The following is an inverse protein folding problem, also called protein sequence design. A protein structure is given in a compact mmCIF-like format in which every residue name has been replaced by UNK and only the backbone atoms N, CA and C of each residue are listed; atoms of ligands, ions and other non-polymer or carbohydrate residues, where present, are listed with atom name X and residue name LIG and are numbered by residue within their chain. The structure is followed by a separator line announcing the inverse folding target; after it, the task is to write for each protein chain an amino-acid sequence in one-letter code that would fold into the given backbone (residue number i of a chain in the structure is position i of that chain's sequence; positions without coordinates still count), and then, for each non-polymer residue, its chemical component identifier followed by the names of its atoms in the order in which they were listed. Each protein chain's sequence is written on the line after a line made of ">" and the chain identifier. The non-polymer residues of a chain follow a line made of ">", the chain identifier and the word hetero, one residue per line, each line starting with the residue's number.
data_IF_802773015552
#
_entry.id   IF_802773015552
#
_cell.length_a   1.000
_cell.length_b   1.000
_cell.length_c   1.000
_cell.angle_alpha   90.00
_cell.angle_beta   90.00
_cell.angle_gamma   90.00
#
_symmetry.space_group_name_H-M   'P 1'
#
loop_
_entity.id
_entity.type
_entity.pdbx_description
1 polymer ?
#
# COMPACT_ATOMS: atom_id res chain seq x y z
N UNK A 1 24.81 19.57 28.26
CA UNK A 1 23.81 18.27 28.60
C UNK A 1 23.17 17.80 28.19
N UNK A 2 22.97 16.99 27.54
CA UNK A 2 21.59 16.49 26.96
C UNK A 2 20.68 16.01 28.07
N UNK A 3 19.37 16.31 28.11
CA UNK A 3 18.42 16.21 29.08
C UNK A 3 17.82 14.97 28.65
N UNK A 4 16.96 14.16 29.31
CA UNK A 4 15.90 13.31 28.91
C UNK A 4 15.40 13.95 28.01
N UNK A 5 14.58 15.16 28.19
CA UNK A 5 13.91 15.71 26.99
C UNK A 5 14.04 15.44 25.76
N UNK A 6 15.50 16.13 25.67
CA UNK A 6 16.60 16.46 24.64
C UNK A 6 16.26 14.64 23.72
N UNK A 7 16.77 13.97 24.66
CA UNK A 7 17.03 12.53 24.38
C UNK A 7 15.32 11.68 23.64
N UNK A 8 14.39 12.45 24.61
CA UNK A 8 13.07 11.58 23.86
C UNK A 8 12.81 12.40 22.52
N UNK A 9 12.61 13.84 22.16
CA UNK A 9 12.52 14.57 20.81
C UNK A 9 12.86 14.03 19.91
N UNK A 10 14.29 13.25 20.07
CA UNK A 10 15.78 13.10 19.33
C UNK A 10 14.94 11.69 18.45
N UNK A 11 14.37 10.81 19.49
CA UNK A 11 13.70 9.53 18.86
C UNK A 11 12.53 9.93 18.35
N UNK A 12 11.62 10.86 18.72
CA UNK A 12 10.42 11.32 18.14
C UNK A 12 10.84 11.63 16.88
N UNK A 13 11.62 12.83 16.58
CA UNK A 13 12.23 13.13 15.40
C UNK A 13 12.94 11.74 14.41
N UNK A 14 13.08 10.62 15.01
CA UNK A 14 13.47 9.29 14.30
C UNK A 14 12.58 8.32 14.16
N UNK A 15 11.11 8.72 14.67
CA UNK A 15 9.73 8.14 14.19
C UNK A 15 10.08 6.44 15.16
N UNK A 16 10.72 7.15 16.36
CA UNK A 16 10.96 5.16 17.43
C UNK A 16 10.13 5.28 18.29
N UNK A 17 8.90 5.38 17.63
CA UNK A 17 7.55 5.40 18.61
C UNK A 17 7.31 4.55 19.94
N UNK A 18 7.91 3.22 19.19
CA UNK A 18 7.77 2.23 20.37
C UNK A 18 9.27 2.39 21.67
N UNK A 19 10.45 2.51 21.12
CA UNK A 19 11.05 3.41 21.90
C UNK A 19 10.90 4.34 23.07
N UNK A 20 10.08 5.25 22.47
CA UNK A 20 9.58 6.38 23.20
C UNK A 20 8.73 5.79 24.15
N UNK A 21 8.12 5.33 23.65
CA UNK A 21 6.49 4.62 24.86
C UNK A 21 7.46 3.15 25.66
N UNK A 22 8.44 2.63 25.39
CA UNK A 22 8.89 1.96 26.20
C UNK A 22 9.57 2.87 27.21
N UNK A 23 9.87 3.76 27.00
CA UNK A 23 10.78 4.57 28.14
C UNK A 23 9.89 5.64 28.70
N UNK A 24 8.51 5.86 28.12
CA UNK A 24 7.98 6.89 28.95
C UNK A 24 6.78 5.34 29.78
N UNK A 25 6.44 4.35 29.88
CA UNK A 25 5.89 3.35 30.59
C UNK A 25 7.29 3.27 31.82
N UNK A 26 8.63 3.05 31.38
CA UNK A 26 9.47 2.76 32.21
C UNK A 26 9.60 4.09 33.28
N UNK A 27 8.88 5.34 32.97
CA UNK A 27 9.29 6.11 33.68
C UNK A 27 9.99 7.52 33.97
N UNK A 28 10.86 7.32 32.00
CA UNK A 28 12.03 8.10 32.03
C UNK A 28 11.56 9.63 32.19
N UNK A 29 10.49 10.17 32.04
CA UNK A 29 9.24 11.29 32.32
C UNK A 29 8.92 11.15 33.54
N UNK A 30 9.18 12.37 34.05
CA UNK A 30 8.56 12.68 36.07
C UNK A 30 6.49 12.56 35.60
N UNK A 31 6.41 11.77 36.34
CA UNK A 31 4.52 11.29 36.50
C UNK A 31 3.84 12.81 35.79
N UNK A 32 4.12 13.55 35.48
CA UNK A 32 3.19 14.79 34.98
C UNK A 32 2.17 14.19 33.88
N UNK A 33 1.64 15.31 33.66
CA UNK A 33 0.01 14.51 32.23
C UNK A 33 1.14 14.55 30.67
N UNK A 34 1.94 14.97 30.53
CA UNK A 34 2.43 14.53 29.09
C UNK A 34 2.80 13.22 29.05
N UNK A 35 3.26 12.62 29.77
CA UNK A 35 3.34 11.21 29.52
C UNK A 35 1.93 10.64 29.41
N UNK A 36 0.68 10.96 29.49
CA UNK A 36 -0.38 10.79 29.21
C UNK A 36 -0.96 10.88 27.89
N UNK A 37 -0.11 12.15 27.63
CA UNK A 37 -0.52 12.15 26.37
C UNK A 37 0.04 11.72 25.17
N UNK A 38 1.38 11.67 25.24
CA UNK A 38 2.36 11.24 24.72
C UNK A 38 1.89 9.53 23.94
N UNK A 39 1.81 8.64 25.44
CA UNK A 39 1.58 7.68 25.19
C UNK A 39 0.28 6.81 23.88
N UNK A 40 -0.99 7.39 23.99
CA UNK A 40 -1.10 7.47 22.73
C UNK A 40 -0.96 7.68 21.39
N UNK A 41 -0.03 8.93 21.06
CA UNK A 41 0.23 9.09 20.32
C UNK A 41 1.58 8.15 19.56
N UNK A 42 2.45 7.56 20.65
CA UNK A 42 3.44 6.48 20.28
C UNK A 42 3.10 5.11 19.94
N UNK A 43 1.77 5.06 20.54
CA UNK A 43 1.22 3.53 20.18
C UNK A 43 0.63 3.51 19.12
N UNK A 44 -0.57 5.18 18.69
CA UNK A 44 -0.59 5.37 16.87
C UNK A 44 0.04 5.30 16.27
N UNK A 45 1.16 5.78 16.51
CA UNK A 45 2.18 6.32 15.40
C UNK A 45 3.28 4.98 14.95
N UNK A 46 3.10 3.88 15.76
CA UNK A 46 4.04 2.64 15.81
C UNK A 46 3.18 2.02 14.97
N UNK A 47 1.97 1.94 15.25
CA UNK A 47 0.91 0.53 14.49
C UNK A 47 0.88 1.15 12.64
N UNK A 48 0.60 2.74 13.03
CA UNK A 48 1.03 3.09 11.19
C UNK A 48 1.97 3.28 10.72
N UNK A 49 3.39 3.14 11.13
CA UNK A 49 4.62 2.65 11.37
C UNK A 49 4.90 1.14 10.30
N UNK A 50 4.10 0.47 11.31
CA UNK A 50 4.25 -0.61 11.23
C UNK A 50 3.22 -1.38 9.93
N UNK A 51 2.22 -0.38 9.36
CA UNK A 51 1.30 -0.94 8.33
C UNK A 51 0.42 -1.93 8.91
N UNK A 52 -0.32 -2.24 10.40
CA UNK A 52 -1.03 -3.14 10.73
C UNK A 52 -2.65 -2.60 10.25
N UNK A 53 -2.88 -2.74 8.72
CA UNK A 53 -3.77 -2.48 8.19
C UNK A 53 -5.43 -3.05 9.26
N UNK A 54 -5.33 -4.11 9.96
CA UNK A 54 -6.46 -4.02 11.02
C UNK A 54 -6.55 -3.30 11.81
N UNK A 55 -5.53 -2.76 12.41
CA UNK A 55 -5.33 -1.72 13.54
C UNK A 55 -5.20 -0.25 13.96
N UNK A 56 -4.80 0.30 12.72
CA UNK A 56 -4.47 1.89 12.35
C UNK A 56 -5.90 2.56 12.40
N UNK A 57 -5.69 3.52 12.64
CA UNK A 57 -7.14 4.16 12.82
C UNK A 57 -8.45 3.65 13.45
N UNK A 58 -7.94 2.97 14.74
CA UNK A 58 -9.03 2.28 15.75
C UNK A 58 -8.86 3.29 16.92
N UNK A 59 -9.64 3.55 17.97
CA UNK A 59 -9.28 4.13 19.42
C UNK A 59 -7.77 3.60 20.20
N UNK A 60 -7.08 3.88 20.61
CA UNK A 60 -6.11 3.56 21.45
C UNK A 60 -6.75 2.80 22.78
N UNK A 61 -5.83 1.76 23.18
CA UNK A 61 -6.60 1.33 24.73
C UNK A 61 -5.94 2.09 26.00
N UNK A 62 -4.77 3.04 25.38
CA UNK A 62 -3.68 3.84 26.23
C UNK A 62 -4.32 5.25 26.09
N UNK A 63 -4.96 5.69 25.46
CA UNK A 63 -5.42 7.42 25.50
C UNK A 63 -6.51 7.24 24.23
N UNK A 64 -6.69 9.02 24.32
CA UNK A 64 -7.48 9.42 23.14
C UNK A 64 -6.05 10.15 21.99
N UNK A 65 -6.12 9.76 20.55
CA UNK A 65 -5.65 10.13 19.53
C UNK A 65 -6.15 11.44 18.97
N UNK A 66 -5.94 12.41 18.87
CA UNK A 66 -6.94 13.41 17.82
C UNK A 66 -7.38 13.13 16.30
N UNK A 67 -8.85 13.29 16.25
CA UNK A 67 -9.37 12.80 15.40
C UNK A 67 -8.96 12.92 13.67
N UNK A 68 -8.06 13.96 13.52
CA UNK A 68 -7.62 14.57 12.17
C UNK A 68 -6.80 13.08 12.15
N UNK A 69 -5.88 13.08 12.73
CA UNK A 69 -5.17 11.87 12.71
C UNK A 69 -5.77 10.70 12.39
N UNK A 70 -6.45 10.19 13.07
CA UNK A 70 -7.67 8.67 13.43
C UNK A 70 -8.57 9.09 11.85
N UNK A 71 -8.43 10.00 11.38
CA UNK A 71 -9.23 10.04 10.14
C UNK A 71 -8.70 9.97 8.61
N UNK A 72 -7.45 10.55 8.86
CA UNK A 72 -5.87 9.66 7.68
C UNK A 72 -6.03 8.52 7.91
N UNK A 73 -5.81 7.94 9.03
CA UNK A 73 -5.56 6.87 9.34
C UNK A 73 -6.57 5.86 8.27
N UNK A 74 -8.03 6.25 8.95
CA UNK A 74 -8.97 5.64 8.49
C UNK A 74 -9.20 5.75 6.60
N UNK A 75 -8.70 7.21 6.17
CA UNK A 75 -8.81 6.81 4.86
C UNK A 75 -7.82 6.03 4.31
N UNK A 76 -6.55 5.38 4.62
CA UNK A 76 -5.67 4.77 4.29
C UNK A 76 -5.63 3.18 4.63
N UNK A 77 -6.45 3.24 5.57
CA UNK A 77 -6.74 1.75 5.46
C UNK A 77 -8.05 0.54 5.06
N UNK A 78 -7.97 -0.94 4.55
CA UNK A 78 -9.10 -1.46 4.19
C UNK A 78 -10.10 -1.45 5.40
N UNK A 79 -11.55 -1.03 4.89
CA UNK A 79 -12.79 -1.73 6.09
C UNK A 79 -12.32 -2.97 6.41
N UNK A 80 -13.15 -2.96 7.43
CA UNK A 80 -12.81 -3.97 8.99
C UNK A 80 -13.98 -4.70 8.94
N UNK A 81 -15.25 -3.83 8.10
CA UNK A 81 -16.69 -4.78 7.59
C UNK A 81 -16.81 -4.14 6.29
N UNK A 82 -17.75 -5.22 5.82
CA UNK A 82 -18.76 -4.96 4.88
C UNK A 82 -18.93 -3.88 4.51
N UNK A 83 -20.19 -3.10 5.49
CA UNK A 83 -20.81 -2.39 5.57
C UNK A 83 -20.14 -0.97 6.75
N UNK A 84 -19.04 -0.97 6.83
CA UNK A 84 -17.84 0.24 7.43
C UNK A 84 -18.20 1.31 6.55
N UNK A 85 -17.95 2.34 7.25
CA UNK A 85 -18.07 4.01 6.50
C UNK A 85 -17.09 4.68 7.30
N UNK A 86 -16.33 5.57 6.98
CA UNK A 86 -15.61 5.22 5.27
C UNK A 86 -15.21 4.69 4.87
N UNK A 87 -15.23 4.44 2.90
CA UNK A 87 -14.89 3.22 2.87
C UNK A 87 -12.66 2.85 3.07
N UNK A 88 -12.70 3.91 3.41
CA UNK A 88 -11.20 4.01 3.03
C UNK A 88 -10.61 3.62 2.06
N UNK A 89 -9.02 2.91 2.30
CA UNK A 89 -8.47 2.19 0.55
C UNK A 89 -9.60 2.02 -0.24
N UNK A 90 -10.71 1.04 -0.31
CA UNK A 90 -11.23 0.84 -1.43
C UNK A 90 -11.86 1.73 -1.97
N UNK A 91 -12.69 2.93 -1.22
CA UNK A 91 -12.96 4.14 -2.20
C UNK A 91 -11.86 4.28 -2.81
N UNK A 92 -10.94 4.62 -2.47
CA UNK A 92 -9.19 5.27 -3.20
C UNK A 92 -7.83 4.59 -2.25
N UNK A 93 -7.26 4.12 -3.46
CA UNK A 93 -6.00 3.48 -2.89
C UNK A 93 -4.53 4.93 -2.25
N UNK A 94 -5.14 6.42 -2.84
CA UNK A 94 -4.21 7.26 -3.35
C UNK A 94 -3.84 7.41 -1.44
N UNK A 95 -4.56 7.72 -0.90
CA UNK A 95 -3.84 8.03 0.69
C UNK A 95 -3.10 7.27 1.03
N UNK A 96 -3.85 6.05 1.10
CA UNK A 96 -2.83 4.39 1.40
C UNK A 96 -1.58 4.78 0.71
N UNK A 97 -1.33 4.57 -0.79
CA UNK A 97 0.29 4.71 -1.17
C UNK A 97 0.62 5.99 -0.84
N UNK A 98 0.01 7.22 -0.91
CA UNK A 98 0.51 8.40 -0.20
C UNK A 98 1.39 8.12 1.33
N UNK A 99 0.60 7.77 2.67
CA UNK A 99 1.22 7.15 3.59
C UNK A 99 2.26 5.89 3.61
N UNK A 100 2.26 5.21 2.26
CA UNK A 100 3.26 4.02 2.33
C UNK A 100 4.60 4.52 1.55
N UNK A 101 4.40 5.48 0.95
CA UNK A 101 5.72 6.63 0.68
C UNK A 101 6.25 7.47 1.55
N UNK A 102 5.10 7.73 2.55
CA UNK A 102 5.95 8.29 3.92
C UNK A 102 6.73 7.21 4.67
N UNK A 103 6.38 6.25 5.14
CA UNK A 103 6.69 4.96 5.28
C UNK A 103 7.87 4.32 4.92
N UNK A 104 8.04 4.13 3.52
CA UNK A 104 9.23 4.00 2.74
C UNK A 104 10.20 4.85 2.81
N UNK A 105 10.11 5.89 2.92
CA UNK A 105 11.24 7.02 3.46
C UNK A 105 11.59 7.27 5.10
N UNK A 106 10.66 7.39 5.74
CA UNK A 106 10.99 6.73 7.16
C UNK A 106 11.68 5.40 7.45
N UNK A 107 11.39 4.16 6.38
CA UNK A 107 12.30 3.27 6.69
C UNK A 107 13.37 3.46 6.48
N UNK A 108 13.69 4.20 5.19
CA UNK A 108 15.11 4.32 4.70
C UNK A 108 15.85 5.34 5.71
N UNK A 109 15.61 6.54 6.04
CA UNK A 109 16.57 7.55 7.01
C UNK A 109 16.67 6.06 8.13
N UNK A 110 15.53 5.44 8.96
CA UNK A 110 16.17 4.61 10.06
C UNK A 110 16.98 3.45 9.69
N UNK A 111 17.31 3.17 7.87
CA UNK A 111 17.95 2.01 7.55
C UNK A 111 17.61 0.28 8.08
N UNK A 112 16.26 0.76 8.40
CA UNK A 112 15.08 -0.75 8.42
C UNK A 112 14.43 -1.31 6.91
N UNK A 113 16.08 -1.84 6.25
CA UNK A 113 15.67 -1.90 5.00
C UNK A 113 14.98 -3.08 5.02
N UNK A 114 14.57 -4.33 6.09
CA UNK A 114 13.47 -4.91 5.64
C UNK A 114 12.14 -4.89 5.23
N UNK A 115 12.01 -3.92 6.52
CA UNK A 115 10.37 -3.32 6.55
C UNK A 115 10.44 -2.38 5.45
N UNK A 116 11.57 -1.54 4.84
CA UNK A 116 11.28 -0.57 3.06
C UNK A 116 10.61 -1.63 2.64
N UNK A 117 11.53 -2.67 2.02
CA UNK A 117 11.26 -3.95 0.98
C UNK A 117 9.84 -4.24 1.15
N UNK A 118 9.35 -4.54 2.51
CA UNK A 118 8.17 -4.80 3.12
C UNK A 118 6.71 -4.29 2.33
N UNK A 119 7.11 -2.99 2.61
CA UNK A 119 6.43 -1.49 2.14
C UNK A 119 6.33 -1.08 0.67
N UNK A 120 7.41 -1.75 -0.13
CA UNK A 120 7.24 -1.39 -1.62
C UNK A 120 6.80 -3.03 -2.11
N UNK A 121 7.39 -3.96 -1.16
CA UNK A 121 6.01 -5.18 -1.99
C UNK A 121 4.78 -4.91 -1.85
N UNK A 122 4.28 -4.48 -0.70
CA UNK A 122 2.38 -4.10 -0.34
C UNK A 122 2.05 -2.98 -1.68
N UNK A 123 3.05 -1.97 -1.64
CA UNK A 123 2.60 -1.06 -2.64
C UNK A 123 2.67 -2.25 -4.28
N UNK A 124 3.47 -2.79 -4.29
CA UNK A 124 3.60 -3.42 -5.37
C UNK A 124 2.48 -4.68 -6.09
N UNK A 125 1.68 -5.27 -4.66
CA UNK A 125 0.48 -5.99 -5.15
C UNK A 125 -0.93 -5.22 -5.72
N UNK A 126 -1.00 -4.01 -4.94
CA UNK A 126 -1.95 -3.35 -4.97
C UNK A 126 -1.77 -2.03 -6.32
N UNK A 127 -0.74 -1.80 -7.12
CA UNK A 127 -0.61 -1.07 -8.11
C UNK A 127 -1.46 -1.68 -9.58
N UNK A 128 -1.73 -2.37 -9.87
CA UNK A 128 -3.01 -2.55 -10.88
C UNK A 128 -4.33 -2.03 -10.34
N UNK A 129 -4.68 -2.71 -9.02
CA UNK A 129 -6.08 -1.81 -8.65
C UNK A 129 -5.84 -0.20 -8.42
N UNK A 130 -4.47 0.35 -8.31
CA UNK A 130 -4.46 2.03 -8.45
C UNK A 130 -4.42 2.46 -10.20
N UNK A 131 -4.07 1.27 -11.00
CA UNK A 131 -4.53 1.59 -12.06
C UNK A 131 -6.02 1.20 -12.98
N UNK A 132 -6.49 0.59 -12.40
CA UNK A 132 -7.88 0.71 -12.54
C UNK A 132 -8.81 2.13 -11.93
N UNK A 133 -8.25 2.07 -10.70
CA UNK A 133 -9.32 3.06 -10.00
C UNK A 133 -9.97 4.67 -10.72
N UNK A 134 -9.18 4.78 -12.12
CA UNK A 134 -9.62 5.65 -12.72
C UNK A 134 -10.89 5.39 -13.55
N UNK A 135 -10.77 3.95 -13.67
CA UNK A 135 -12.25 3.27 -14.41
C UNK A 135 -13.21 2.68 -13.86
N UNK A 136 -12.59 2.16 -12.52
CA UNK A 136 -13.84 1.86 -11.68
C UNK A 136 -14.75 3.16 -10.82
N UNK A 137 -14.00 4.09 -10.61
CA UNK A 137 -14.45 4.85 -9.64
C UNK A 137 -13.98 4.65 -8.40
N UNK A 138 -12.97 3.59 -8.27
CA UNK A 138 -12.94 3.19 -6.72
C UNK A 138 -11.75 1.89 -6.73
N UNK A 139 -11.44 1.88 -5.68
CA UNK A 139 -10.11 0.88 -5.79
C UNK A 139 -10.17 -0.67 -5.70
N UNK A 140 -11.28 -1.41 -6.14
CA UNK A 140 -11.60 -2.64 -6.53
C UNK A 140 -12.69 -3.08 -5.28
N UNK A 141 -13.66 -2.19 -4.66
CA UNK A 141 -14.21 -2.34 -3.53
C UNK A 141 -15.78 -3.31 -4.05
N UNK A 142 -14.98 -4.48 -3.27
CA UNK A 142 -16.38 -5.94 -3.34
C UNK A 142 -17.92 -5.31 -3.75
N UNK A 143 -18.34 -4.32 -3.09
CA UNK A 143 -19.72 -4.02 -2.64
C UNK A 143 -19.81 -3.38 -4.80
N UNK A 144 -19.44 -2.70 -5.04
CA UNK A 144 -19.65 -2.02 -6.19
C UNK A 144 -18.93 -2.35 -7.18
N UNK A 145 -18.12 -3.43 -7.24
CA UNK A 145 -16.51 -3.42 -8.63
C UNK A 145 -18.01 -4.56 -9.30
N UNK A 146 -18.85 -5.34 -8.62
CA UNK A 146 -19.73 -6.23 -9.97
C UNK A 146 -20.32 -5.45 -11.14
N UNK A 147 -20.34 -4.23 -11.26
CA UNK A 147 -21.35 -3.82 -12.30
C UNK A 147 -20.18 -3.74 -13.34
N UNK A 148 -18.93 -3.53 -12.83
CA UNK A 148 -18.33 -3.32 -14.05
C UNK A 148 -17.31 -4.44 -14.69
N UNK A 149 -17.59 -5.59 -13.63
CA UNK A 149 -16.66 -6.95 -14.11
C UNK A 149 -17.31 -8.17 -14.48
N UNK A 150 -18.97 -7.70 -14.35
CA UNK A 150 -19.99 -8.92 -14.58
C UNK A 150 -20.70 -8.34 -16.06
N UNK A 151 -21.66 -9.15 -16.32
CA UNK A 151 -22.52 -9.19 -17.32
C UNK A 151 -22.43 -9.85 -18.60
N UNK A 152 -23.45 -10.18 -19.54
CA UNK A 152 -22.86 -10.99 -20.63
C UNK A 152 -21.54 -10.83 -21.37
N UNK A 153 -20.93 -12.02 -21.53
CA UNK A 153 -19.29 -12.31 -22.16
C UNK A 153 -18.20 -11.65 -21.37
N UNK A 154 -18.56 -11.74 -20.21
CA UNK A 154 -17.29 -11.55 -18.98
C UNK A 154 -17.05 -12.93 -18.51
N UNK A 155 -16.00 -13.46 -18.53
CA UNK A 155 -15.07 -14.69 -17.70
C UNK A 155 -14.66 -14.19 -16.54
N UNK A 156 -15.07 -12.90 -15.76
CA UNK A 156 -14.37 -12.56 -14.22
C UNK A 156 -15.48 -13.35 -13.31
N UNK A 157 -14.48 -14.06 -12.43
CA UNK A 157 -14.92 -15.02 -11.29
C UNK A 157 -16.10 -16.14 -12.22
N UNK A 158 -16.16 -16.43 -13.38
CA UNK A 158 -16.49 -17.65 -13.30
C UNK A 158 -16.15 -18.92 -13.58
N UNK A 159 -16.67 -19.68 -12.75
CA UNK A 159 -16.22 -21.68 -12.96
C UNK A 159 -15.99 -21.71 -14.18
N UNK A 160 -14.45 -22.60 -14.35
CA UNK A 160 -14.27 -23.24 -15.10
C UNK A 160 -14.73 -24.72 -15.18
N UNK A 161 -15.88 -25.59 -16.03
CA UNK A 161 -16.07 -26.56 -16.10
C UNK A 161 -14.90 -27.58 -16.21
N UNK A 162 -14.32 -28.68 -15.50
CA UNK A 162 -13.41 -29.84 -16.15
C UNK A 162 -13.87 -29.88 -17.30
N UNK A 163 -12.23 -30.18 -17.71
CA UNK A 163 -12.57 -30.54 -19.41
C UNK A 163 -12.89 -29.77 -20.28
N UNK A 164 -13.33 -28.34 -20.54
CA UNK A 164 -13.57 -27.04 -20.85
C UNK A 164 -12.41 -26.67 -21.45
N UNK A 165 -12.17 -25.76 -22.49
CA UNK A 165 -11.39 -25.35 -23.06
C UNK A 165 -11.03 -24.23 -22.13
N UNK A 166 -9.50 -23.88 -21.84
CA UNK A 166 -9.59 -22.73 -21.27
C UNK A 166 -9.37 -21.28 -22.13
N UNK A 167 -10.44 -20.49 -21.55
CA UNK A 167 -11.27 -19.41 -22.37
C UNK A 167 -10.69 -18.29 -21.33
N UNK A 168 -10.27 -18.00 -20.47
CA UNK A 168 -9.98 -17.01 -19.65
C UNK A 168 -8.35 -17.21 -19.23
N UNK A 169 -7.39 -16.53 -19.42
CA UNK A 169 -6.08 -16.62 -18.77
C UNK A 169 -5.16 -16.21 -17.17
N UNK A 170 -6.78 -15.90 -16.11
CA UNK A 170 -6.76 -16.39 -14.97
C UNK A 170 -6.09 -17.49 -14.29
N UNK A 171 -5.02 -17.22 -13.23
CA UNK A 171 -5.26 -19.07 -12.63
C UNK A 171 -6.17 -19.28 -11.58
N UNK A 172 -6.35 -19.85 -11.18
CA UNK A 172 -7.23 -20.86 -10.46
C UNK A 172 -7.07 -19.99 -8.73
N UNK A 173 -6.44 -19.75 -8.08
CA UNK A 173 -6.36 -18.48 -7.37
C UNK A 173 -7.00 -17.57 -7.66
N UNK A 174 -6.41 -16.74 -8.75
CA UNK A 174 -7.81 -15.54 -9.43
C UNK A 174 -9.06 -15.78 -9.65
N UNK A 175 -8.75 -17.07 -9.86
CA UNK A 175 -10.74 -17.30 -10.56
C UNK A 175 -11.50 -17.21 -9.07
N UNK A 176 -10.52 -18.04 -8.08
CA UNK A 176 -11.45 -18.22 -6.64
C UNK A 176 -11.84 -17.08 -6.09
N UNK A 177 -10.60 -15.77 -6.54
CA UNK A 177 -10.59 -14.47 -5.65
C UNK A 177 -11.31 -13.62 -6.32
N UNK A 178 -11.40 -13.55 -7.77
CA UNK A 178 -12.64 -13.15 -8.57
C UNK A 178 -13.93 -13.55 -8.03
N UNK A 179 -14.26 -14.54 -8.21
CA UNK A 179 -15.70 -15.16 -7.89
C UNK A 179 -16.08 -15.16 -6.52
N UNK A 180 -15.11 -14.75 -5.39
CA UNK A 180 -15.34 -14.73 -4.01
C UNK A 180 -15.81 -12.96 -4.14
N UNK A 181 -14.97 -11.77 -4.69
CA UNK A 181 -15.14 -10.65 -4.23
C UNK A 181 -16.42 -10.39 -4.57
N UNK A 182 -17.36 -10.71 -5.93
CA UNK A 182 -18.47 -11.03 -6.12
C UNK A 182 -19.95 -10.80 -5.15
N UNK A 183 -19.69 -11.32 -4.04
CA UNK A 183 -20.14 -11.87 -3.09
C UNK A 183 -20.18 -11.40 -1.66
N UNK A 184 -18.41 -10.96 -1.60
CA UNK A 184 -18.32 -10.82 -0.20
C UNK A 184 -18.63 -10.08 0.66
N UNK A 185 -19.12 -9.03 0.04
CA UNK A 185 -19.81 -7.89 0.55
C UNK A 185 -21.00 -8.02 1.61
N UNK A 186 -21.69 -9.35 0.70
CA UNK A 186 -22.81 -10.19 1.60
C UNK A 186 -22.41 -10.83 3.16
N UNK A 187 -21.15 -11.10 2.87
CA UNK A 187 -20.74 -12.17 4.03
C UNK A 187 -20.84 -11.62 5.48
N UNK A 188 -20.56 -12.22 6.50
CA UNK A 188 -20.30 -11.76 8.02
C UNK A 188 -18.90 -11.17 7.93
N UNK A 189 -18.76 -9.96 9.02
CA UNK A 189 -17.48 -9.85 9.23
C UNK A 189 -16.09 -10.73 9.51
N UNK A 190 -16.22 -12.05 9.77
CA UNK A 190 -15.20 -12.83 9.83
C UNK A 190 -14.74 -13.05 8.03
N UNK A 191 -15.56 -13.39 7.75
CA UNK A 191 -15.63 -13.73 6.13
C UNK A 191 -15.37 -12.81 5.14
N UNK A 192 -15.26 -11.37 5.48
CA UNK A 192 -14.64 -10.30 4.74
C UNK A 192 -13.46 -10.37 5.21
N UNK A 193 -12.67 -10.09 6.56
CA UNK A 193 -11.65 -10.13 6.60
C UNK A 193 -10.52 -10.76 6.17
N UNK A 194 -10.97 -12.66 6.76
CA UNK A 194 -10.58 -13.34 5.72
C UNK A 194 -10.34 -13.08 4.07
N UNK A 195 -11.33 -12.47 3.07
CA UNK A 195 -11.08 -12.05 2.10
C UNK A 195 -10.29 -10.98 2.02
N UNK A 196 -10.15 -10.10 2.29
CA UNK A 196 -9.21 -9.03 2.64
C UNK A 196 -7.25 -9.28 2.60
N UNK A 197 -7.43 -10.56 3.99
CA UNK A 197 -6.36 -11.16 4.15
C UNK A 197 -5.88 -12.05 2.85
N UNK A 198 -6.52 -12.46 2.57
CA UNK A 198 -6.15 -13.63 1.38
C UNK A 198 -6.18 -13.53 0.14
N UNK A 199 -7.03 -13.11 -0.32
CA UNK A 199 -7.62 -12.85 -2.04
C UNK A 199 -8.01 -11.01 -2.22
N UNK A 200 -7.58 -10.54 -2.00
CA UNK A 200 -7.78 -9.48 -2.35
C UNK A 200 -7.24 -8.98 -3.14
N UNK A 201 -5.54 -9.04 -3.14
CA UNK A 201 -4.92 -8.80 -3.66
C UNK A 201 -4.63 -9.68 -5.00
N UNK A 202 -4.96 -11.05 -5.03
CA UNK A 202 -5.15 -11.78 -6.21
C UNK A 202 -6.40 -11.32 -6.84
N UNK A 203 -7.46 -10.38 -6.77
CA UNK A 203 -8.00 -9.55 -7.33
C UNK A 203 -7.71 -8.69 -8.42
N UNK A 204 -6.94 -7.86 -7.40
CA UNK A 204 -5.46 -6.92 -8.08
C UNK A 204 -4.56 -7.55 -9.13
N UNK A 205 -4.40 -8.57 -8.96
CA UNK A 205 -3.25 -9.60 -10.09
C UNK A 205 -3.99 -9.98 -11.74
N UNK A 206 -4.99 -10.34 -10.94
CA UNK A 206 -6.47 -10.62 -12.02
C UNK A 206 -6.88 -9.46 -12.98
N UNK A 207 -7.11 -8.64 -12.73
CA UNK A 207 -7.01 -7.04 -12.84
C UNK A 207 -5.86 -6.67 -14.11
N UNK A 208 -4.97 -6.94 -13.65
CA UNK A 208 -3.64 -6.80 -13.86
C UNK A 208 -3.99 -7.20 -15.21
N UNK A 209 -3.55 -9.03 -14.92
CA UNK A 209 -3.84 -8.89 -15.71
C UNK A 209 -4.58 -9.17 -17.27
N UNK A 210 -6.28 -8.59 -16.52
CA UNK A 210 -7.01 -8.64 -17.61
C UNK A 210 -6.69 -7.35 -18.57
N UNK A 211 -6.04 -6.42 -17.71
CA UNK A 211 -5.30 -5.21 -18.92
C UNK A 211 -4.08 -5.23 -19.31
N UNK A 212 -3.46 -5.76 -19.11
CA UNK A 212 -1.87 -5.86 -19.34
C UNK A 212 -1.44 -7.46 -20.27
N UNK A 213 -2.06 -8.92 -19.88
CA UNK A 213 -1.40 -9.62 -20.47
C UNK A 213 -2.64 -10.56 -21.22
N UNK A 214 -3.30 -10.54 -21.02
CA UNK A 214 -4.66 -10.68 -21.32
C UNK A 214 -4.70 -11.42 -23.01
N UNK A 215 -4.72 -12.56 -23.51
CA UNK A 215 -4.37 -13.02 -24.88
C UNK A 215 -5.96 -12.89 -25.76
N UNK A 216 -6.81 -12.72 -24.72
CA UNK A 216 -8.47 -13.01 -25.66
C UNK A 216 -9.40 -12.37 -24.21
N UNK A 217 -9.18 -10.89 -24.62
CA UNK A 217 -10.04 -10.14 -23.66
C UNK A 217 -11.70 -10.47 -23.67
N UNK A 218 -12.04 -10.18 -23.13
CA UNK A 218 -13.59 -10.72 -22.39
C UNK A 218 -14.23 -9.17 -22.48
N UNK A 219 -15.75 -9.11 -22.15
CA UNK A 219 -16.30 -7.74 -21.91
C UNK A 219 -16.04 -6.91 -20.90
N UNK A 220 -15.15 -7.37 -19.90
CA UNK A 220 -14.47 -6.72 -18.70
C UNK A 220 -13.38 -6.03 -19.54
N UNK A 221 -12.76 -5.75 -20.06
CA UNK A 221 -12.12 -4.99 -21.08
C UNK A 221 -12.69 -4.66 -22.45
N UNK A 222 -13.67 -4.98 -23.19
CA UNK A 222 -13.74 -4.80 -24.63
C UNK A 222 -14.84 -4.19 -24.53
N UNK A 223 -15.61 -3.67 -23.46
CA UNK A 223 -16.91 -3.04 -22.81
C UNK A 223 -15.95 -1.42 -23.16
N UNK A 224 -14.89 -1.38 -22.69
CA UNK A 224 -14.46 0.30 -22.50
C UNK A 224 -13.80 0.73 -23.78
N UNK A 225 -14.38 2.02 -24.05
CA UNK A 225 -13.87 3.08 -24.93
C UNK A 225 -12.30 2.49 -24.89
N UNK A 226 -12.12 2.42 -26.50
CA UNK A 226 -10.56 2.41 -27.11
C UNK A 226 -9.15 3.37 -26.67
N UNK A 227 -9.82 4.47 -26.29
CA UNK A 227 -8.70 5.67 -25.39
C UNK A 227 -8.41 5.07 -23.80
N UNK A 228 -9.46 5.13 -23.61
CA UNK A 228 -9.85 4.33 -21.75
C UNK A 228 -9.38 2.80 -22.01
N UNK A 229 -9.03 2.40 -22.30
CA UNK A 229 -8.38 0.87 -22.64
C UNK A 229 -7.32 0.98 -22.81
N UNK A 230 -6.36 2.14 -23.42
CA UNK A 230 -5.41 1.82 -24.05
C UNK A 230 -4.49 2.89 -22.63
N UNK A 231 -4.98 3.43 -22.03
CA UNK A 231 -4.10 4.56 -21.20
C UNK A 231 -4.24 3.09 -20.00
N UNK A 232 -5.39 2.38 -19.22
CA UNK A 232 -5.45 1.33 -18.40
C UNK A 232 -4.20 0.47 -19.07
N UNK A 233 -4.33 -0.36 -19.92
CA UNK A 233 -2.73 -0.94 -20.79
C UNK A 233 -1.87 -0.63 -20.28
N UNK A 234 -1.35 0.81 -20.75
CA UNK A 234 -0.41 1.37 -20.15
C UNK A 234 0.25 1.36 -19.04
N UNK A 235 -0.85 1.76 -17.95
CA UNK A 235 -0.73 1.97 -16.91
C UNK A 235 -0.68 0.76 -16.10
N UNK A 236 -1.45 -0.67 -16.36
CA UNK A 236 -1.78 -1.49 -15.73
C UNK A 236 0.07 -2.74 -16.72
N UNK A 237 0.22 -2.01 -17.52
CA UNK A 237 1.94 -3.26 -17.77
C UNK A 237 3.17 -2.14 -17.43
N UNK A 238 2.64 -0.95 -17.00
CA UNK A 238 4.06 -0.42 -15.94
C UNK A 238 3.40 -0.96 -14.52
N UNK A 239 2.71 -1.13 -14.14
CA UNK A 239 2.76 -1.51 -13.03
C UNK A 239 3.28 -3.20 -12.63
N UNK A 240 2.57 -4.14 -13.73
CA UNK A 240 3.46 -5.24 -13.98
C UNK A 240 4.78 -5.29 -13.78
N UNK A 241 5.29 -4.71 -14.37
CA UNK A 241 6.97 -4.37 -14.81
C UNK A 241 7.37 -4.01 -13.41
N UNK A 242 6.79 -3.02 -12.86
CA UNK A 242 7.67 -2.73 -11.49
C UNK A 242 7.21 -3.87 -10.23
N UNK A 243 6.27 -4.72 -10.62
CA UNK A 243 6.23 -6.13 -9.20
C UNK A 243 6.96 -6.84 -10.12
N UNK A 244 7.68 -7.10 -11.51
CA UNK A 244 8.54 -7.97 -11.79
C UNK A 244 10.02 -7.13 -11.52
N UNK A 245 10.00 -5.88 -10.83
CA UNK A 245 11.18 -5.39 -10.94
C UNK A 245 12.26 -6.08 -9.28
N UNK A 246 13.78 -5.80 -10.00
CA UNK A 246 14.70 -6.10 -9.09
C UNK A 246 14.71 -5.56 -7.20
N UNK A 247 13.91 -4.42 -7.25
CA UNK A 247 13.80 -3.63 -6.13
C UNK A 247 12.33 -4.79 -5.00
N UNK A 248 11.51 -5.50 -5.97
CA UNK A 248 10.26 -5.90 -5.63
C UNK A 248 10.67 -7.30 -5.30
N UNK A 249 11.27 -7.89 -6.03
CA UNK A 249 12.49 -9.28 -6.04
C UNK A 249 13.76 -9.13 -4.58
N UNK A 250 13.77 -8.27 -4.07
CA UNK A 250 14.27 -8.43 -2.74
C UNK A 250 14.38 -8.77 -1.68
N UNK A 251 12.78 -8.82 -1.33
CA UNK A 251 11.80 -9.20 -0.44
C UNK A 251 11.84 -10.96 -0.41
N UNK A 252 12.03 -11.46 -1.86
CA UNK A 252 12.55 -12.66 -1.79
C UNK A 252 13.29 -13.38 -2.60
N UNK A 253 14.60 -12.45 -2.35
CA UNK A 253 15.99 -12.88 -2.51
C UNK A 253 16.85 -13.25 -0.85
N UNK A 254 16.12 -12.64 0.00
CA UNK A 254 15.54 -13.63 1.57
C UNK A 254 15.91 -14.69 1.43
N UNK A 255 15.35 -16.00 0.56
CA UNK A 255 15.05 -17.45 1.03
C UNK A 255 16.36 -18.11 1.27
N UNK A 256 17.41 -18.70 2.21
CA UNK A 256 17.90 -19.92 2.73
C UNK A 256 18.68 -20.07 1.31
N UNK A 257 19.76 -19.85 1.77
CA UNK A 257 20.92 -20.52 1.17
C UNK A 257 22.49 -19.57 2.03
N UNK A 258 22.20 -18.85 2.58
CA UNK A 258 23.32 -17.95 3.37
C UNK A 258 22.68 -16.71 3.98
N UNK A 259 21.91 -17.22 5.04
CA UNK A 259 20.55 -17.16 5.28
C UNK A 259 21.21 -15.89 6.40
N UNK A 260 20.09 -15.14 6.76
CA UNK A 260 20.54 -13.50 7.79
C UNK A 260 20.55 -12.39 7.14
N UNK A 261 20.64 -12.70 5.57
CA UNK A 261 20.87 -11.08 4.74
C UNK A 261 19.52 -9.95 5.14
N UNK A 262 19.44 -9.54 6.06
CA UNK A 262 19.10 -8.09 5.30
C UNK A 262 19.33 -7.47 4.45
N UNK A 263 18.73 -6.63 3.90
CA UNK A 263 19.13 -5.96 2.55
C UNK A 263 20.02 -4.90 2.82
N UNK A 264 21.21 -4.25 2.43
CA UNK A 264 22.13 -3.05 3.00
C UNK A 264 20.98 -1.96 2.15
N UNK A 265 21.02 -0.43 2.17
CA UNK A 265 21.03 0.50 1.80
C UNK A 265 21.69 0.16 0.28
N UNK A 266 22.78 -0.11 -0.26
CA UNK A 266 23.35 -0.27 -1.46
C UNK A 266 23.13 -1.21 -2.05
N UNK A 267 22.53 -2.44 -1.64
CA UNK A 267 21.99 -3.22 -2.28
C UNK A 267 20.28 -2.80 -2.82
N UNK A 268 19.48 -2.10 -2.25
CA UNK A 268 18.43 -1.43 -2.11
C UNK A 268 18.28 -0.95 -3.45
N UNK A 269 19.56 0.67 -3.44
CA UNK A 269 19.89 1.78 -4.27
C UNK A 269 19.92 0.91 -5.65
N UNK A 270 21.26 -0.27 -5.60
CA UNK A 270 21.26 -0.75 -7.04
C UNK A 270 20.73 -1.75 -7.78
N UNK A 271 19.28 -2.25 -6.76
CA UNK A 271 17.99 -2.86 -7.19
C UNK A 271 17.02 -2.04 -7.48
N UNK A 272 17.03 -0.73 -6.88
CA UNK A 272 16.73 0.52 -7.65
C UNK A 272 16.70 1.03 -9.10
N UNK A 273 18.67 1.06 -9.27
CA UNK A 273 19.12 1.53 -10.24
C UNK A 273 18.37 0.69 -11.34
N UNK A 274 18.55 -0.59 -11.25
CA UNK A 274 18.59 -2.05 -11.96
C UNK A 274 16.45 -1.62 -12.55
N UNK A 275 15.45 -1.59 -11.63
CA UNK A 275 14.12 -1.27 -11.62
C UNK A 275 13.75 -0.37 -12.49
N UNK A 276 14.92 0.90 -12.33
CA UNK A 276 14.46 2.46 -13.37
C UNK A 276 14.77 1.82 -14.94
N UNK A 277 16.13 1.12 -14.84
CA UNK A 277 16.58 1.02 -16.22
C UNK A 277 15.65 0.09 -16.78
N UNK A 278 14.81 -0.88 -16.39
CA UNK A 278 13.55 -2.37 -16.84
C UNK A 278 12.55 -1.18 -17.01
N UNK A 279 11.76 -0.19 -16.04
CA UNK A 279 10.75 0.82 -16.37
C UNK A 279 10.85 1.74 -17.33
N UNK A 280 11.77 2.45 -17.51
CA UNK A 280 12.20 3.04 -18.43
C UNK A 280 12.23 3.06 -19.79
N UNK A 281 11.93 1.31 -19.93
CA UNK A 281 11.40 0.89 -21.70
C UNK A 281 10.01 1.48 -22.18
N UNK A 282 9.50 1.13 -21.15
CA UNK A 282 8.03 2.00 -21.60
C UNK A 282 7.71 3.81 -21.42
N UNK A 283 7.03 4.09 -22.46
CA UNK A 283 6.88 5.02 -22.74
C UNK A 283 6.55 6.43 -20.97
N UNK A 284 5.67 5.92 -20.75
CA UNK A 284 5.01 6.47 -19.34
C UNK A 284 5.66 6.11 -18.21
N UNK A 285 6.59 4.85 -17.97
CA UNK A 285 7.71 4.34 -17.40
C UNK A 285 8.74 5.81 -17.18
N UNK A 286 9.60 5.72 -18.25
CA UNK A 286 10.51 7.09 -18.88
C UNK A 286 10.25 8.32 -18.53
N UNK A 287 9.10 8.81 -18.52
CA UNK A 287 8.69 10.01 -18.23
C UNK A 287 7.91 10.49 -17.25
N UNK A 288 7.60 9.27 -15.91
CA UNK A 288 7.74 9.28 -14.74
C UNK A 288 8.85 9.78 -14.10
N UNK A 289 10.11 8.68 -14.68
CA UNK A 289 11.92 8.78 -14.17
C UNK A 289 12.54 9.57 -14.40
N UNK A 290 12.13 10.01 -15.16
CA UNK A 290 13.38 11.60 -16.15
C UNK A 290 12.78 12.75 -15.61
N UNK A 291 11.52 12.90 -15.30
CA UNK A 291 10.98 14.21 -14.47
C UNK A 291 11.76 14.82 -13.34
N UNK A 292 11.35 16.81 -13.06
CA UNK A 292 12.01 16.77 -12.14
C UNK A 292 12.15 16.63 -10.98
N UNK A 293 10.50 16.20 -10.73
CA UNK A 293 10.58 15.46 -9.83
C UNK A 293 11.12 14.56 -8.73
N UNK A 294 12.19 13.94 -9.18
CA UNK A 294 13.08 12.99 -8.80
C UNK A 294 13.64 13.19 -8.16
N UNK A 295 14.18 14.52 -7.72
CA UNK A 295 15.05 14.45 -6.63
C UNK A 295 14.65 14.63 -4.95
N UNK A 296 14.92 14.27 -4.69
CA UNK A 296 15.10 14.84 -2.81
C UNK A 296 14.06 12.77 -2.05
N UNK A 297 13.81 12.43 -2.85
CA UNK A 297 13.19 11.13 -2.59
C UNK A 297 14.07 9.82 -2.32
N UNK A 298 14.44 9.18 -1.40
CA UNK A 298 15.17 7.97 -0.77
C UNK A 298 15.20 7.20 -2.39
N UNK A 299 14.23 6.99 -2.85
CA UNK A 299 13.81 5.78 -4.18
C UNK A 299 13.95 7.08 -5.23
N UNK A 300 14.23 8.09 -6.06
CA UNK A 300 14.09 8.74 -6.53
C UNK A 300 13.29 8.32 -8.10
N UNK A 301 12.51 8.93 -7.87
CA UNK A 301 11.26 8.89 -9.03
C UNK A 301 9.76 8.37 -8.88
N UNK A 302 10.33 7.48 -7.23
CA UNK A 302 8.88 6.33 -7.01
C UNK A 302 7.63 7.03 -6.81
N UNK A 303 7.81 8.67 -6.20
CA UNK A 303 6.14 9.04 -6.07
C UNK A 303 5.85 9.18 -7.54
N UNK A 304 6.63 9.40 -8.60
CA UNK A 304 5.67 9.97 -10.01
C UNK A 304 5.66 8.45 -10.29
N UNK A 305 6.14 7.77 -10.14
CA UNK A 305 5.56 6.40 -11.32
C UNK A 305 4.76 6.02 -10.63
N UNK A 306 4.73 6.14 -9.28
CA UNK A 306 3.18 5.37 -8.75
C UNK A 306 2.19 6.85 -9.19
N UNK A 307 2.08 8.18 -8.96
CA UNK A 307 1.37 8.90 -9.74
C UNK A 307 0.77 8.74 -11.17
N UNK A 308 1.93 8.50 -12.25
CA UNK A 308 1.78 8.22 -13.42
C UNK A 308 0.43 6.64 -13.00
N UNK A 309 1.07 5.69 -12.67
CA UNK A 309 0.02 4.49 -12.65
C UNK A 309 -1.24 4.70 -12.22
N UNK A 310 -1.47 5.47 -11.13
CA UNK A 310 -2.84 6.15 -10.84
C UNK A 310 -3.52 7.28 -11.45
N UNK A 311 -2.89 7.42 -12.34
CA UNK A 311 -3.15 8.66 -13.70
C UNK A 311 -4.13 10.06 -12.55
N UNK A 312 -3.28 10.26 -11.48
CA UNK A 312 -3.05 10.97 -10.30
C UNK A 312 -1.81 11.65 -9.86
N UNK A 313 -1.71 12.94 -9.15
CA UNK A 313 -0.60 13.19 -8.40
C UNK A 313 -0.62 12.25 -6.94
N UNK A 314 0.68 11.47 -6.68
CA UNK A 314 0.41 10.88 -5.45
C UNK A 314 1.90 11.47 -4.65
N UNK A 315 1.60 12.14 -3.57
CA UNK A 315 3.09 12.62 -3.28
C UNK A 315 3.12 11.33 -1.59
N UNK A 316 4.67 11.60 -0.79
CA UNK A 316 4.27 11.49 0.44
C UNK A 316 3.22 12.11 1.34
N UNK A 317 2.76 11.20 2.10
CA UNK A 317 1.94 12.10 2.99
C UNK A 317 2.49 12.50 4.10
N UNK A 318 1.58 12.75 5.53
CA UNK A 318 2.68 13.63 6.55
C UNK A 318 2.24 13.02 7.55
N UNK A 319 1.44 11.80 7.95
CA UNK A 319 0.70 11.55 8.91
C UNK A 319 1.14 11.02 10.10
N UNK A 320 2.49 10.48 9.84
CA UNK A 320 3.96 9.73 11.38
C UNK A 320 4.55 11.52 11.17
N UNK A 321 4.99 12.50 10.62
CA UNK A 321 5.65 13.44 10.89
C UNK A 321 4.77 14.10 11.70
N UNK A 322 3.52 14.28 11.11
CA UNK A 322 2.44 15.45 12.46
C UNK A 322 2.37 14.75 13.90
N UNK A 323 2.59 13.46 13.84
CA UNK A 323 2.41 12.57 14.99
C UNK A 323 3.86 12.91 15.51
N UNK A 324 4.96 12.94 15.10
CA UNK A 324 5.85 13.60 15.57
C UNK A 324 6.05 14.71 15.95
N UNK A 325 5.83 15.76 15.10
CA UNK A 325 5.60 16.92 15.30
C UNK A 325 4.60 17.08 17.12
N UNK A 326 3.24 16.70 16.59
CA UNK A 326 2.88 16.65 18.23
C UNK A 326 3.40 16.25 19.59
N UNK A 327 4.28 14.90 19.38
CA UNK A 327 5.12 14.27 20.51
C UNK A 327 5.63 15.37 20.74
N UNK A 328 6.91 15.68 20.11
CA UNK A 328 7.83 17.06 20.09
C UNK A 328 7.31 18.31 20.92
N UNK A 329 6.58 18.75 20.42
CA UNK A 329 5.23 19.64 21.03
C UNK A 329 4.91 19.69 22.77
N UNK A 330 4.54 18.17 22.77
CA UNK A 330 4.15 17.89 24.18
C UNK A 330 5.25 17.54 25.02
N UNK A 331 6.22 16.86 24.85
CA UNK A 331 7.45 16.85 25.52
C UNK A 331 8.18 18.57 25.60
N UNK A 332 7.67 19.70 24.88
CA UNK A 332 8.20 20.80 24.86
C UNK A 332 9.78 21.11 23.81
#
# INVERSE_FOLDING_TARGET
>A
METARDVLTALARRYAFGDLEALIAGGTLVPDGRAKAVAPLCAFGQRVLDLDAEDFGMPEAVGEVPNDLLDRARASRMPQAPKERPRGALASLRPAYALLLEVIAIRWHRRDMAALVAAVHIASEYLPLLAWEPVLGHAGDPALIGASVNGEGSRFGVPIEPGSPRECDHTRPERSACERTLRVAKEPPPGWRAYLDRQHSQVAAALGDCAARCRTPCTVMTRLDDPVRADLVERCRLAADFTDSALVKLRHAAPVGHGFGVPSPEEVETAWARARRSLSHQPLGKAALDGPDADGYPLPGLPALFSAIASASIVPDTLLRDVTERIATTLG
#
